data_IF_675992476748
#
_entry.id   IF_675992476748
#
_cell.length_a   1.000
_cell.length_b   1.000
_cell.length_c   1.000
_cell.angle_alpha   90.00
_cell.angle_beta   90.00
_cell.angle_gamma   90.00
#
_symmetry.space_group_name_H-M   'P 1'
#
loop_
_entity.id
_entity.type
_entity.pdbx_description
1 polymer ?
#
# COMPACT_ATOMS: atom_id res chain seq x y z
N UNK A 1 -8.74 -8.73 10.70
CA UNK A 1 -9.86 -7.78 9.84
C UNK A 1 -10.03 -7.67 8.88
N UNK A 2 -11.26 -8.04 8.90
CA UNK A 2 -11.59 -8.83 7.40
C UNK A 2 -13.25 -8.02 7.09
N UNK A 3 -12.53 -7.27 5.47
CA UNK A 3 -13.79 -6.68 5.12
C UNK A 3 -14.40 -5.71 6.12
N UNK A 4 -13.74 -4.71 6.57
CA UNK A 4 -13.95 -3.83 7.32
C UNK A 4 -14.76 -2.62 7.18
N UNK A 5 -13.36 -2.08 6.23
CA UNK A 5 -13.79 -1.00 5.16
C UNK A 5 -14.50 -1.14 3.96
N UNK A 6 -14.83 -2.35 3.65
CA UNK A 6 -14.59 -2.72 1.81
C UNK A 6 -16.04 -2.11 1.43
N UNK A 7 -15.45 -1.12 0.48
CA UNK A 7 -16.89 -0.60 -0.36
C UNK A 7 -16.76 0.84 0.17
N UNK A 8 -16.17 1.32 1.08
CA UNK A 8 -16.34 2.68 1.81
C UNK A 8 -15.76 4.01 0.63
N UNK A 9 -17.23 4.35 -0.05
CA UNK A 9 -16.27 5.51 -1.15
C UNK A 9 -15.80 6.53 -0.59
N UNK A 10 -16.07 7.17 0.32
CA UNK A 10 -16.05 8.28 0.58
C UNK A 10 -14.46 8.32 2.15
N UNK A 11 -13.81 6.97 2.02
CA UNK A 11 -12.93 6.84 3.15
C UNK A 11 -11.40 7.09 2.54
N UNK A 12 -10.95 8.49 2.66
CA UNK A 12 -9.73 9.20 2.07
C UNK A 12 -8.50 8.64 2.73
N UNK A 13 -8.75 8.76 4.04
CA UNK A 13 -7.52 7.83 4.86
C UNK A 13 -8.14 7.06 5.87
N UNK A 14 -7.04 6.10 6.58
CA UNK A 14 -7.60 5.37 7.52
C UNK A 14 -6.11 5.50 8.55
N UNK A 15 -7.02 5.28 9.65
CA UNK A 15 -5.76 4.76 10.86
C UNK A 15 -5.76 3.35 10.77
N UNK A 16 -5.00 2.39 10.85
CA UNK A 16 -5.00 1.19 10.80
C UNK A 16 -4.34 0.65 12.22
N UNK A 17 -5.07 -0.40 12.89
CA UNK A 17 -4.40 -0.90 14.33
C UNK A 17 -3.11 -1.24 14.62
N UNK A 18 -1.95 -1.13 15.07
CA UNK A 18 -1.17 -1.50 15.14
C UNK A 18 -0.53 -2.68 15.65
N UNK A 19 -2.11 -3.43 15.46
CA UNK A 19 -1.66 -5.05 16.24
C UNK A 19 -2.24 -5.50 15.10
N UNK A 20 -2.85 -5.17 14.10
CA UNK A 20 -3.13 -5.75 12.90
C UNK A 20 -1.74 -6.32 11.98
N UNK A 21 -2.57 -7.92 11.55
CA UNK A 21 -1.36 -9.11 11.37
C UNK A 21 -2.07 -9.38 9.72
N UNK A 22 -3.11 -9.21 9.62
CA UNK A 22 -4.23 -9.74 8.13
C UNK A 22 -4.79 -9.21 7.55
N UNK A 23 -4.46 -8.55 6.72
CA UNK A 23 -5.97 -7.57 5.83
C UNK A 23 -6.33 -8.52 4.64
N UNK A 24 -7.44 -8.88 5.17
CA UNK A 24 -8.15 -9.89 3.98
C UNK A 24 -9.61 -8.58 3.49
N UNK A 25 -9.07 -7.89 2.76
CA UNK A 25 -10.16 -7.12 1.64
C UNK A 25 -10.64 -6.02 2.44
N UNK A 26 -9.89 -5.62 3.53
CA UNK A 26 -10.09 -5.01 4.88
C UNK A 26 -10.57 -3.24 3.80
N UNK A 27 -9.88 -3.04 3.05
CA UNK A 27 -10.39 -1.60 2.30
C UNK A 27 -10.14 -1.91 1.07
N UNK A 28 -11.01 -3.25 0.21
CA UNK A 28 -11.17 -3.49 -0.71
C UNK A 28 -12.25 -2.51 -1.44
N UNK A 29 -12.29 -2.04 -2.81
CA UNK A 29 -13.45 -0.90 -2.65
C UNK A 29 -13.42 0.43 -2.61
N UNK A 30 -12.48 0.72 -1.35
CA UNK A 30 -12.02 2.09 -1.00
C UNK A 30 -12.01 3.19 -2.48
N UNK A 31 -12.59 3.42 -3.16
CA UNK A 31 -12.47 4.07 -4.29
C UNK A 31 -12.00 5.53 -4.22
N UNK A 32 -11.98 6.47 -2.79
CA UNK A 32 -11.47 7.58 -2.48
C UNK A 32 -10.59 7.55 -1.41
N UNK A 33 -9.70 6.41 -1.32
CA UNK A 33 -8.78 6.53 -0.64
C UNK A 33 -7.37 7.02 -1.40
N UNK A 34 -6.52 8.10 -0.74
CA UNK A 34 -5.64 8.83 -0.97
C UNK A 34 -4.14 7.99 -0.31
N UNK A 35 -4.31 7.72 0.53
CA UNK A 35 -3.05 7.12 0.94
C UNK A 35 -3.35 6.41 2.11
N UNK A 36 -2.63 5.00 2.55
CA UNK A 36 -2.29 4.64 3.28
C UNK A 36 -1.09 4.40 4.60
N UNK A 37 -1.20 3.97 5.38
CA UNK A 37 -0.20 3.61 5.89
C UNK A 37 0.13 2.16 6.67
N UNK A 38 0.38 1.32 6.38
CA UNK A 38 0.49 -0.58 6.79
C UNK A 38 1.20 -0.72 7.83
N UNK A 39 0.76 -0.90 8.98
CA UNK A 39 1.97 -1.00 10.34
C UNK A 39 2.19 -2.16 10.08
N UNK A 40 3.41 -1.93 10.52
CA UNK A 40 4.34 -2.77 10.98
C UNK A 40 4.41 -4.27 11.86
N UNK A 41 3.24 -4.19 11.87
CA UNK A 41 2.43 -6.07 12.53
C UNK A 41 2.09 -6.26 11.31
N UNK A 42 1.27 -5.79 10.33
CA UNK A 42 1.25 -6.67 9.10
C UNK A 42 1.95 -7.57 8.80
N UNK A 43 1.50 -9.14 8.40
CA UNK A 43 2.25 -9.91 7.99
C UNK A 43 1.46 -10.68 6.31
N UNK A 44 0.25 -10.48 6.17
CA UNK A 44 -0.48 -10.69 4.86
C UNK A 44 -1.38 -9.17 4.12
N UNK A 45 -1.03 -9.00 3.42
CA UNK A 45 -2.32 -8.60 2.60
C UNK A 45 -2.86 -9.30 1.59
N UNK A 46 -4.43 -8.87 0.80
CA UNK A 46 -5.00 -9.41 -0.28
C UNK A 46 -4.31 -9.29 -0.92
N UNK A 47 -4.52 -9.83 -2.28
CA UNK A 47 -4.66 -9.41 -3.79
C UNK A 47 -5.62 -8.24 -3.56
N UNK A 48 -5.22 -7.75 -4.63
CA UNK A 48 -6.21 -6.38 -5.00
C UNK A 48 -6.89 -5.61 -3.88
N UNK A 49 -6.10 -5.68 -2.69
CA UNK A 49 -6.71 -4.88 -2.03
C UNK A 49 -7.10 -3.46 -1.77
N UNK A 50 -5.97 -2.48 -2.68
CA UNK A 50 -6.26 -1.66 -3.03
C UNK A 50 -6.92 -0.98 -4.32
N UNK A 51 -7.13 -2.19 -4.86
CA UNK A 51 -7.68 -1.41 -6.67
C UNK A 51 -9.15 -0.69 -6.38
N UNK A 52 -8.75 0.36 -7.40
CA UNK A 52 -9.98 1.35 -7.70
C UNK A 52 -9.62 2.57 -6.93
N UNK A 53 -8.56 2.33 -5.34
CA UNK A 53 -7.80 3.41 -4.82
C UNK A 53 -7.67 3.98 -5.65
N UNK A 54 -7.69 5.59 -5.10
CA UNK A 54 -7.09 6.73 -5.61
C UNK A 54 -5.62 7.37 -5.09
N UNK A 55 -5.20 6.44 -4.58
CA UNK A 55 -3.78 6.87 -4.25
C UNK A 55 -2.84 7.44 -4.56
N UNK A 56 -2.26 8.54 -3.71
CA UNK A 56 -1.23 9.25 -4.03
C UNK A 56 0.61 8.61 -3.80
N UNK A 57 0.32 8.03 -2.40
CA UNK A 57 1.63 7.15 -2.18
C UNK A 57 0.80 6.40 -1.04
N UNK A 58 1.32 5.02 -0.64
CA UNK A 58 1.16 4.18 0.27
C UNK A 58 2.70 3.88 1.14
N UNK A 59 2.19 3.80 2.12
CA UNK A 59 3.62 3.86 3.63
C UNK A 59 3.77 2.06 4.36
N UNK A 60 4.42 1.42 3.76
CA UNK A 60 4.85 -0.06 4.44
C UNK A 60 5.60 0.09 5.28
N UNK A 61 5.25 -0.47 6.50
CA UNK A 61 6.31 -0.37 7.55
C UNK A 61 6.46 -1.63 7.56
N UNK A 62 6.38 -2.99 7.81
CA UNK A 62 6.89 -4.23 7.99
C UNK A 62 8.64 -4.00 7.73
N UNK A 63 9.07 -4.40 8.62
CA UNK A 63 10.66 -4.46 8.16
C UNK A 63 10.68 -6.26 7.53
N UNK A 64 9.79 -7.21 7.62
CA UNK A 64 9.86 -8.13 6.69
C UNK A 64 8.44 -7.89 5.22
N UNK A 65 9.20 -8.09 4.14
CA UNK A 65 7.47 -7.66 3.34
C UNK A 65 6.88 -8.79 3.41
N UNK A 66 5.69 -7.94 4.04
CA UNK A 66 4.49 -9.05 3.90
C UNK A 66 3.94 -10.25 2.91
N UNK A 67 3.07 -10.89 3.13
CA UNK A 67 3.05 -12.21 2.19
C UNK A 67 1.76 -12.09 1.57
N UNK A 68 1.27 -12.71 0.22
CA UNK A 68 0.50 -12.13 -0.36
C UNK A 68 -0.80 -12.99 -0.22
N UNK A 69 -2.18 -12.96 0.06
CA UNK A 69 -3.19 -14.11 0.34
C UNK A 69 -3.29 -14.63 -1.83
N UNK A 70 -2.86 -15.51 -2.07
CA UNK A 70 -3.74 -16.08 -3.28
C UNK A 70 -2.49 -15.79 -4.25
N UNK A 71 -1.83 -14.86 -4.25
CA UNK A 71 -0.22 -14.84 -4.76
C UNK A 71 -0.53 -14.59 -6.68
N UNK A 72 -1.80 -14.02 -7.30
CA UNK A 72 -1.81 -13.94 -8.41
C UNK A 72 -1.68 -12.48 -8.79
N UNK A 73 -2.08 -11.84 -8.04
CA UNK A 73 -2.55 -10.42 -8.32
C UNK A 73 -1.85 -9.24 -6.93
N UNK A 74 -1.13 -8.11 -7.26
CA UNK A 74 -0.74 -7.46 -5.95
C UNK A 74 -1.77 -6.46 -5.64
N UNK A 75 -1.53 -6.02 -4.35
CA UNK A 75 -2.55 -5.51 -3.76
C UNK A 75 -3.09 -4.56 -3.91
N UNK A 76 -1.89 -3.85 -5.00
CA UNK A 76 -2.01 -2.72 -5.77
C UNK A 76 -2.65 -2.27 -7.01
N UNK A 77 -2.84 -3.67 -7.70
CA UNK A 77 -2.71 -4.06 -9.55
C UNK A 77 -4.06 -2.76 -9.26
N UNK A 78 -4.31 -2.53 -10.71
CA UNK A 78 -5.55 -1.96 -10.98
C UNK A 78 -5.82 -0.70 -10.58
N UNK A 79 -5.26 -0.01 -10.18
CA UNK A 79 -4.97 1.64 -9.85
C UNK A 79 -4.85 2.67 -10.85
N UNK A 80 -5.95 3.29 -11.30
CA UNK A 80 -6.38 4.23 -12.55
C UNK A 80 -6.41 5.51 -11.93
N UNK A 81 -5.75 6.43 -12.85
CA UNK A 81 -6.48 7.84 -13.13
C UNK A 81 -7.98 8.29 -13.26
N UNK A 82 -8.43 9.52 -13.52
CA UNK A 82 -9.60 9.62 -14.13
C UNK A 82 -9.91 9.51 -15.48
N UNK A 83 -8.53 9.35 -16.27
CA UNK A 83 -8.22 8.90 -17.66
C UNK A 83 -8.24 7.28 -17.76
N UNK A 84 -8.57 6.46 -16.94
CA UNK A 84 -8.30 5.63 -17.14
C UNK A 84 -6.69 4.66 -17.58
N UNK A 85 -6.42 5.81 -16.92
CA UNK A 85 -4.29 4.79 -17.30
C UNK A 85 -4.16 5.07 -16.15
N UNK A 86 -2.86 3.95 -15.63
CA UNK A 86 -2.57 3.52 -14.58
C UNK A 86 -1.72 4.67 -13.87
N UNK A 87 -2.63 4.62 -12.92
CA UNK A 87 -2.03 6.14 -11.80
C UNK A 87 -0.41 5.86 -11.28
N UNK A 88 0.45 6.94 -11.21
CA UNK A 88 1.41 7.38 -10.62
C UNK A 88 1.62 7.10 -9.13
N UNK A 89 1.75 6.79 -8.70
CA UNK A 89 2.07 6.32 -7.05
C UNK A 89 3.57 6.08 -6.41
N UNK A 90 3.87 5.95 -5.43
CA UNK A 90 5.25 5.56 -4.71
C UNK A 90 4.44 5.04 -3.34
N UNK A 91 4.87 3.79 -3.06
CA UNK A 91 5.43 2.53 -2.16
C UNK A 91 6.44 2.67 -1.42
N UNK A 92 6.48 3.28 -0.40
CA UNK A 92 7.76 3.52 0.88
C UNK A 92 7.74 2.47 1.54
N UNK A 93 8.88 1.91 1.63
CA UNK A 93 9.16 0.88 3.07
C UNK A 93 10.11 1.41 3.39
N UNK A 94 10.96 0.78 4.89
CA UNK A 94 11.72 0.73 5.51
C UNK A 94 12.85 0.60 5.04
N UNK A 95 14.08 1.80 4.92
CA UNK A 95 15.14 2.08 4.59
C UNK A 95 16.12 1.07 4.41
N UNK A 96 15.98 0.49 5.70
CA UNK A 96 17.08 -0.50 5.80
C UNK A 96 16.20 -2.11 5.18
N UNK A 97 14.98 -2.26 5.26
CA UNK A 97 14.60 -3.39 4.55
C UNK A 97 14.22 -3.17 2.74
N UNK A 98 14.41 -2.09 1.71
CA UNK A 98 14.45 -1.48 0.53
C UNK A 98 14.87 -2.82 0.30
N UNK A 99 15.98 -3.56 0.34
CA UNK A 99 16.27 -4.30 -0.21
C UNK A 99 15.76 -5.88 -0.41
N UNK A 100 15.04 -6.07 0.44
CA UNK A 100 14.72 -7.06 0.85
C UNK A 100 12.72 -7.40 -0.39
N UNK A 101 12.24 -5.96 0.09
CA UNK A 101 10.98 -5.55 -0.76
C UNK A 101 11.84 -5.70 -2.17
N UNK A 102 12.38 -5.53 -2.62
CA UNK A 102 13.24 -5.26 -4.11
C UNK A 102 13.09 -6.65 -4.52
N UNK A 103 13.60 -7.36 -3.68
CA UNK A 103 13.61 -9.00 -4.59
C UNK A 103 13.00 -9.76 -3.79
N UNK A 104 11.41 -9.43 -3.05
CA UNK A 104 10.48 -10.12 -2.51
C UNK A 104 9.29 -10.44 -3.88
N UNK A 105 8.79 -12.07 -4.05
CA UNK A 105 7.63 -12.13 -4.55
C UNK A 105 6.97 -11.27 -4.30
N UNK A 106 6.68 -10.65 -6.26
CA UNK A 106 5.49 -9.49 -6.64
C UNK A 106 5.90 -7.74 -5.92
N UNK A 107 6.46 -7.82 -4.77
CA UNK A 107 7.24 -6.39 -4.33
C UNK A 107 8.08 -6.15 -5.59
N UNK A 108 9.42 -7.16 -5.96
CA UNK A 108 10.05 -6.84 -6.82
C UNK A 108 9.28 -6.45 -8.38
N UNK A 109 7.93 -6.73 -8.64
CA UNK A 109 7.56 -5.75 -9.62
C UNK A 109 7.30 -4.35 -9.50
N UNK A 110 6.92 -4.21 -8.30
CA UNK A 110 7.14 -2.77 -8.26
C UNK A 110 8.21 -1.77 -8.00
N UNK A 111 9.55 -2.66 -7.89
CA UNK A 111 10.84 -2.28 -7.89
C UNK A 111 10.96 -1.88 -9.53
N UNK A 112 11.10 -2.63 -10.48
CA UNK A 112 11.34 -2.98 -11.99
C UNK A 112 10.30 -1.82 -12.49
N UNK A 113 8.78 -0.81 -11.90
CA UNK A 113 8.99 0.17 -12.67
C UNK A 113 8.35 1.30 -12.29
N UNK A 114 9.47 1.13 -11.04
CA UNK A 114 9.83 3.00 -10.54
C UNK A 114 8.68 3.29 -8.98
N UNK A 115 8.48 2.31 -8.87
CA UNK A 115 7.39 2.76 -7.85
C UNK A 115 7.28 2.42 -6.62
N UNK A 116 8.98 1.38 -6.22
CA UNK A 116 8.97 1.44 -4.61
C UNK A 116 10.12 2.31 -4.14
N UNK A 117 10.08 2.83 -3.41
CA UNK A 117 10.56 3.64 -2.75
C UNK A 117 11.76 3.81 -1.27
N UNK A 118 12.23 4.64 -0.47
CA UNK A 118 12.85 4.26 0.58
C UNK A 118 11.92 5.52 1.66
N UNK A 119 11.52 4.87 2.45
CA UNK A 119 10.76 5.56 3.41
C UNK A 119 11.57 7.18 3.88
N UNK A 120 12.81 7.30 3.61
CA UNK A 120 13.42 8.75 3.77
C UNK A 120 13.07 9.68 2.45
N UNK A 121 12.38 9.22 1.28
CA UNK A 121 12.69 9.77 0.54
C UNK A 121 11.10 10.22 0.71
N UNK A 122 9.99 9.72 1.04
CA UNK A 122 9.00 10.37 1.64
C UNK A 122 9.24 12.02 1.74
N UNK A 123 9.84 12.41 2.98
CA UNK A 123 9.85 13.22 3.14
C UNK A 123 10.51 14.76 2.27
N UNK A 124 10.84 14.16 0.94
CA UNK A 124 11.49 14.95 -0.35
C UNK A 124 10.34 15.03 -1.19
N UNK A 125 9.24 14.03 -1.57
CA UNK A 125 8.13 13.66 -2.37
C UNK A 125 6.99 14.48 -1.64
N UNK A 126 6.72 14.30 -0.05
CA UNK A 126 5.38 14.83 -0.14
C UNK A 126 6.02 16.05 1.51
N UNK A 127 6.51 17.23 1.08
CA UNK A 127 7.44 18.12 2.41
C UNK A 127 6.04 18.21 3.21
N UNK A 128 5.26 18.46 2.94
CA UNK A 128 3.71 18.72 3.62
C UNK A 128 3.34 17.97 4.67
N UNK A 129 3.28 16.72 4.10
CA UNK A 129 2.65 15.53 4.98
C UNK A 129 3.38 14.81 6.22
N UNK A 130 2.11 14.32 7.05
CA UNK A 130 2.74 13.42 7.80
C UNK A 130 2.27 12.28 8.29
N UNK A 131 2.84 11.33 8.04
CA UNK A 131 2.08 9.69 8.29
C UNK A 131 2.28 8.82 10.02
N UNK A 132 1.99 9.91 10.84
CA UNK A 132 2.78 9.29 12.35
C UNK A 132 1.60 9.11 12.71
N UNK A 133 0.27 9.53 11.99
CA UNK A 133 -1.65 10.13 13.07
C UNK A 133 -2.01 9.20 13.08
#
# INVERSE_FOLDING_TARGET
>A
MKNTFRGNMHLKRVSLPKTLVDMEYALYGAESLESIVIPQSVQRISALEFANANLLYAIVLPEVPPTFHNGYYNPFDKIYDTTHKIKKYKIYVPDNSYAEYAKSRLWSDYEKVGRLAKLSQFRTDFPNESYFE
#
